data_IF_198539920659
#
_entry.id   IF_198539920659
#
_cell.length_a   1.000
_cell.length_b   1.000
_cell.length_c   1.000
_cell.angle_alpha   90.00
_cell.angle_beta   90.00
_cell.angle_gamma   90.00
#
_symmetry.space_group_name_H-M   'P 1'
#
loop_
_entity.id
_entity.type
_entity.pdbx_description
1 polymer ?
#
# COMPACT_ATOMS: atom_id res chain seq x y z
N UNK A 1 -1.82 -22.99 69.85
CA UNK A 1 -0.74 -23.56 70.29
C UNK A 1 0.86 -22.63 69.30
N UNK A 2 1.18 -21.83 69.84
CA UNK A 2 1.50 -20.61 71.03
C UNK A 2 3.12 -20.44 71.25
N UNK A 3 3.67 -19.74 70.69
CA UNK A 3 5.17 -19.50 70.20
C UNK A 3 6.73 -18.83 70.68
N UNK A 4 7.18 -18.23 70.15
CA UNK A 4 8.38 -17.80 70.79
C UNK A 4 9.70 -18.33 71.55
N UNK A 5 11.01 -18.06 71.10
CA UNK A 5 11.76 -17.53 70.64
C UNK A 5 13.43 -17.36 70.76
N UNK A 6 14.73 -17.35 69.87
CA UNK A 6 15.86 -16.78 70.69
C UNK A 6 16.92 -17.62 70.35
N UNK A 7 17.62 -16.86 69.50
CA UNK A 7 18.71 -16.30 68.87
C UNK A 7 20.46 -17.42 69.42
N UNK A 8 21.42 -18.15 68.58
CA UNK A 8 22.52 -17.52 68.86
C UNK A 8 23.59 -18.05 67.59
N UNK A 9 24.44 -17.17 67.25
CA UNK A 9 25.65 -17.51 65.77
C UNK A 9 26.37 -18.63 65.84
N UNK A 10 27.00 -19.04 65.37
CA UNK A 10 28.48 -19.76 65.07
C UNK A 10 28.85 -19.62 63.66
N UNK A 11 29.75 -18.71 63.94
CA UNK A 11 30.84 -18.12 62.47
C UNK A 11 31.42 -19.46 61.68
N UNK A 12 31.76 -19.89 60.49
CA UNK A 12 32.94 -20.67 59.61
C UNK A 12 32.73 -20.12 58.28
N UNK A 13 33.67 -19.30 58.35
CA UNK A 13 34.44 -19.25 57.01
C UNK A 13 34.44 -19.95 56.29
N UNK A 14 34.34 -19.28 54.56
CA UNK A 14 34.79 -19.82 53.66
C UNK A 14 34.90 -18.73 52.23
N UNK A 15 36.11 -18.64 51.93
CA UNK A 15 36.93 -17.74 50.88
C UNK A 15 35.71 -18.00 49.85
N UNK A 16 35.65 -17.15 49.36
CA UNK A 16 34.39 -16.97 48.08
C UNK A 16 35.43 -15.97 47.47
N UNK A 17 36.30 -16.48 46.53
CA UNK A 17 37.16 -16.01 45.24
C UNK A 17 36.50 -14.98 44.82
N UNK A 18 36.63 -14.01 44.93
CA UNK A 18 35.77 -12.62 43.49
C UNK A 18 36.67 -12.89 42.36
N UNK A 19 36.38 -13.72 41.68
CA UNK A 19 36.45 -13.79 40.35
C UNK A 19 35.04 -12.74 39.72
N UNK A 20 35.69 -11.63 39.15
CA UNK A 20 34.92 -10.38 38.74
C UNK A 20 35.01 -11.13 37.42
N UNK A 21 33.99 -11.94 36.79
CA UNK A 21 33.96 -11.75 35.45
C UNK A 21 33.12 -10.59 34.79
N UNK A 22 34.23 -9.84 34.31
CA UNK A 22 33.35 -8.71 33.31
C UNK A 22 32.15 -9.11 32.24
N UNK A 23 31.26 -9.27 32.51
CA UNK A 23 30.32 -9.43 31.33
C UNK A 23 30.62 -8.27 30.33
N UNK A 24 31.28 -8.56 29.08
CA UNK A 24 31.42 -7.39 28.33
C UNK A 24 29.75 -7.62 27.78
N UNK A 25 29.02 -6.46 28.14
CA UNK A 25 28.18 -6.09 27.41
C UNK A 25 28.18 -6.62 25.62
N UNK A 26 28.03 -7.07 25.38
CA UNK A 26 28.13 -7.15 24.59
C UNK A 26 26.59 -5.82 23.82
N UNK A 27 27.17 -4.86 23.24
CA UNK A 27 25.77 -3.83 22.90
C UNK A 27 25.25 -4.45 21.58
N UNK A 28 24.52 -5.45 21.49
CA UNK A 28 23.94 -5.80 20.36
C UNK A 28 23.31 -4.81 19.41
N UNK A 29 23.77 -3.79 18.85
CA UNK A 29 22.90 -2.52 18.09
C UNK A 29 21.09 -2.69 18.18
N UNK A 30 20.90 -2.36 18.72
CA UNK A 30 19.49 -2.29 18.92
C UNK A 30 19.24 -1.29 17.78
N UNK A 31 18.76 -1.70 16.58
CA UNK A 31 18.79 -1.57 15.48
C UNK A 31 18.31 0.01 15.49
N UNK A 32 19.07 0.97 14.79
CA UNK A 32 18.42 2.72 15.00
C UNK A 32 16.93 2.83 14.68
N UNK A 33 16.16 1.93 13.85
CA UNK A 33 14.93 2.13 13.25
C UNK A 33 13.86 2.19 14.56
N UNK A 34 13.93 1.64 15.86
CA UNK A 34 13.13 1.57 16.85
C UNK A 34 12.94 2.90 17.55
N UNK A 35 14.14 3.58 17.45
CA UNK A 35 14.85 5.21 18.12
C UNK A 35 13.86 6.30 17.35
N UNK A 36 13.65 6.09 16.29
CA UNK A 36 13.51 6.94 15.29
C UNK A 36 11.95 7.09 15.44
N UNK A 37 10.74 6.55 15.61
CA UNK A 37 9.45 6.57 16.17
C UNK A 37 9.09 6.95 17.41
N UNK A 38 10.14 7.21 18.06
CA UNK A 38 9.55 7.86 19.34
C UNK A 38 9.15 9.25 19.18
N UNK A 39 9.95 9.89 18.08
CA UNK A 39 10.37 11.43 18.33
C UNK A 39 9.67 11.94 16.74
N UNK A 40 8.90 11.38 16.20
CA UNK A 40 8.09 11.49 14.86
C UNK A 40 7.05 11.55 14.92
N UNK A 41 5.83 13.01 14.67
CA UNK A 41 4.99 13.24 14.82
C UNK A 41 4.81 13.10 12.71
N UNK A 42 4.41 11.70 12.47
CA UNK A 42 3.87 11.06 10.98
C UNK A 42 2.72 11.55 10.53
N UNK A 43 2.70 12.60 10.41
CA UNK A 43 1.69 13.33 9.06
C UNK A 43 2.02 13.68 7.89
N UNK A 44 2.21 12.48 7.19
CA UNK A 44 2.68 12.36 5.47
C UNK A 44 3.28 11.24 4.85
N UNK A 45 3.43 10.54 5.51
CA UNK A 45 4.26 9.14 4.69
C UNK A 45 4.07 9.24 3.27
N UNK A 46 4.48 9.49 2.18
CA UNK A 46 4.26 9.38 0.54
C UNK A 46 5.80 8.59 0.15
N UNK A 47 5.96 7.63 0.29
CA UNK A 47 6.75 6.57 0.09
C UNK A 47 7.05 6.56 -1.64
N UNK A 48 7.77 8.21 -2.25
CA UNK A 48 7.99 8.56 -3.69
C UNK A 48 9.55 8.07 -3.82
N UNK A 49 9.80 7.13 -4.09
CA UNK A 49 11.14 6.97 -4.83
C UNK A 49 11.09 7.90 -6.03
N UNK A 50 12.14 8.77 -5.67
CA UNK A 50 12.21 9.34 -6.85
C UNK A 50 12.86 8.90 -8.46
N UNK A 51 12.05 9.57 -9.63
CA UNK A 51 11.88 8.82 -10.60
C UNK A 51 13.38 8.86 -11.18
N UNK A 52 14.21 7.42 -11.80
CA UNK A 52 15.84 7.60 -12.02
C UNK A 52 15.39 8.62 -12.92
N UNK A 53 16.84 9.41 -12.81
CA UNK A 53 17.30 10.18 -14.31
C UNK A 53 17.10 9.46 -15.21
N UNK A 54 16.89 10.23 -16.35
CA UNK A 54 16.32 11.00 -17.56
C UNK A 54 17.64 9.97 -17.89
N UNK A 55 18.06 9.09 -18.85
CA UNK A 55 18.82 8.27 -19.42
C UNK A 55 19.70 9.46 -20.86
N UNK A 56 20.70 9.22 -21.05
CA UNK A 56 21.36 10.40 -21.78
C UNK A 56 21.10 10.46 -23.08
N UNK A 57 21.19 11.69 -23.44
CA UNK A 57 20.46 11.62 -24.81
C UNK A 57 21.80 10.86 -25.59
N UNK A 58 20.92 9.74 -26.71
CA UNK A 58 22.10 9.17 -27.76
C UNK A 58 22.54 10.27 -28.43
N UNK A 59 24.24 9.81 -28.60
CA UNK A 59 25.07 10.44 -29.41
C UNK A 59 24.13 11.21 -30.87
N UNK A 60 24.54 12.25 -31.48
CA UNK A 60 24.17 12.72 -32.59
C UNK A 60 24.93 11.38 -34.08
N UNK A 61 23.95 11.32 -34.82
CA UNK A 61 24.13 10.50 -36.26
C UNK A 61 25.48 10.55 -36.43
N UNK A 62 26.34 10.23 -36.84
CA UNK A 62 27.44 10.46 -38.09
C UNK A 62 27.07 11.06 -39.02
N UNK A 63 28.01 12.79 -39.20
CA UNK A 63 27.66 13.17 -40.41
C UNK A 63 27.51 12.14 -41.63
N UNK A 64 26.37 12.59 -42.69
CA UNK A 64 26.55 11.49 -44.17
C UNK A 64 27.48 12.16 -45.04
N UNK A 65 28.13 11.34 -45.60
CA UNK A 65 29.53 11.13 -46.31
C UNK A 65 29.29 12.15 -47.63
N UNK A 66 29.92 13.27 -47.81
CA UNK A 66 29.80 14.08 -49.16
C UNK A 66 29.58 13.09 -50.16
N UNK A 67 28.89 12.94 -50.54
CA UNK A 67 28.98 12.53 -52.32
C UNK A 67 29.84 13.00 -53.44
N UNK A 68 30.64 11.57 -54.33
CA UNK A 68 31.32 11.87 -55.02
C UNK A 68 31.06 12.95 -55.95
N UNK A 69 31.74 14.19 -56.48
CA UNK A 69 31.76 15.10 -57.51
C UNK A 69 31.76 13.74 -58.97
N UNK A 70 30.28 14.02 -59.47
CA UNK A 70 29.85 12.79 -60.31
C UNK A 70 30.76 13.62 -61.62
N UNK A 71 31.15 11.88 -62.85
CA UNK A 71 31.62 12.35 -63.93
C UNK A 71 30.43 12.45 -64.64
N UNK A 72 30.72 12.79 -65.93
CA UNK A 72 29.66 12.87 -66.88
C UNK A 72 29.29 11.99 -68.03
N UNK A 73 28.01 11.55 -67.68
CA UNK A 73 27.38 10.26 -67.87
C UNK A 73 27.18 9.71 -69.44
N UNK A 74 26.71 8.33 -69.21
CA UNK A 74 25.54 8.66 -70.26
C UNK A 74 24.44 7.03 -69.57
N UNK A 75 22.86 7.28 -69.60
CA UNK A 75 21.81 7.16 -68.55
C UNK A 75 21.86 5.59 -68.70
N UNK A 76 21.72 5.12 -67.47
CA UNK A 76 21.18 3.70 -67.02
C UNK A 76 20.10 3.75 -66.34
N UNK A 77 18.91 2.70 -66.42
CA UNK A 77 17.81 2.37 -65.75
C UNK A 77 18.18 2.50 -64.16
N UNK A 78 16.80 2.77 -64.28
CA UNK A 78 16.59 2.90 -62.57
C UNK A 78 16.73 1.83 -61.40
N UNK A 79 17.57 1.97 -60.82
CA UNK A 79 17.78 0.85 -59.79
C UNK A 79 17.07 0.08 -58.88
N UNK A 80 17.07 -0.87 -57.82
CA UNK A 80 15.29 -1.26 -56.99
C UNK A 80 15.76 -0.23 -55.51
N UNK A 81 14.27 -0.65 -55.27
CA UNK A 81 14.58 -0.02 -53.67
C UNK A 81 15.67 -0.16 -52.47
N UNK A 82 16.19 0.70 -51.93
CA UNK A 82 16.79 0.26 -50.88
C UNK A 82 16.19 -0.61 -49.79
N UNK A 83 16.24 -1.54 -49.42
CA UNK A 83 15.98 -2.68 -48.13
C UNK A 83 16.29 -1.56 -46.95
N UNK A 84 14.95 -2.07 -46.07
CA UNK A 84 14.72 -1.37 -44.72
C UNK A 84 15.58 -1.57 -43.94
N UNK A 85 15.88 -0.75 -43.33
CA UNK A 85 17.42 -0.91 -42.71
C UNK A 85 16.90 -1.86 -41.19
N UNK A 86 18.17 -2.74 -40.27
CA UNK A 86 18.07 -3.40 -39.31
C UNK A 86 18.34 -2.76 -37.74
N UNK A 87 17.56 -2.90 -37.31
CA UNK A 87 17.02 -2.54 -36.03
C UNK A 87 18.20 -2.71 -34.80
N UNK A 88 18.73 -1.25 -34.51
CA UNK A 88 20.28 -1.29 -34.03
C UNK A 88 19.82 -2.35 -32.80
N UNK A 89 21.06 -2.78 -32.09
CA UNK A 89 21.35 -3.64 -31.09
C UNK A 89 20.68 -3.26 -29.98
N UNK A 90 20.56 -4.16 -29.01
CA UNK A 90 20.09 -3.91 -27.24
C UNK A 90 21.00 -2.66 -26.86
N UNK A 91 20.75 -1.43 -26.26
CA UNK A 91 21.43 -0.69 -25.50
C UNK A 91 22.58 -1.72 -24.44
N UNK A 92 23.72 -1.66 -24.05
CA UNK A 92 23.95 -1.82 -22.52
C UNK A 92 23.02 -1.97 -21.38
N UNK A 93 23.18 -3.43 -20.33
CA UNK A 93 22.45 -3.10 -18.78
C UNK A 93 23.12 -1.76 -18.28
N UNK A 94 21.99 -0.75 -17.81
CA UNK A 94 22.30 0.05 -17.17
C UNK A 94 23.38 0.08 -15.83
N UNK A 95 24.05 0.85 -15.39
CA UNK A 95 24.99 0.39 -13.84
C UNK A 95 23.54 0.13 -12.77
N UNK A 96 24.32 -0.80 -12.15
CA UNK A 96 23.79 -1.46 -10.85
C UNK A 96 23.16 -0.22 -10.28
N UNK A 97 22.25 0.40 -9.21
CA UNK A 97 22.51 1.33 -8.65
C UNK A 97 23.03 0.99 -7.46
N UNK A 98 24.15 1.98 -6.99
CA UNK A 98 25.15 2.27 -5.79
C UNK A 98 24.04 1.98 -4.83
N UNK A 99 24.67 0.88 -3.53
CA UNK A 99 23.47 0.77 -2.61
C UNK A 99 24.39 1.27 -0.91
N UNK A 100 24.45 2.72 -1.29
CA UNK A 100 25.17 3.15 -0.37
C UNK A 100 23.76 3.51 0.65
N UNK A 101 23.02 3.04 1.08
CA UNK A 101 21.71 3.32 2.09
C UNK A 101 22.29 2.67 3.11
N UNK A 102 23.04 3.20 4.01
CA UNK A 102 23.44 2.82 4.87
C UNK A 102 22.05 3.91 6.24
N UNK A 103 21.49 3.26 6.44
CA UNK A 103 20.26 3.87 7.28
C UNK A 103 18.80 4.09 6.53
N UNK A 104 18.61 3.11 5.08
CA UNK A 104 16.73 3.07 4.78
C UNK A 104 16.68 2.09 5.58
N UNK A 105 15.81 1.98 6.67
CA UNK A 105 14.74 1.28 7.44
C UNK A 105 13.50 1.54 6.65
N UNK A 106 13.21 1.22 5.10
CA UNK A 106 12.13 1.68 4.82
C UNK A 106 11.05 0.27 5.12
N UNK A 107 9.56 0.50 5.20
CA UNK A 107 8.74 -0.33 5.33
C UNK A 107 8.05 -0.14 3.94
N UNK A 108 6.84 -1.06 4.53
CA UNK A 108 5.41 -0.51 3.44
C UNK A 108 4.76 -0.47 4.38
N UNK A 109 3.69 0.60 3.84
CA UNK A 109 2.68 1.40 4.17
C UNK A 109 1.14 0.61 3.27
N UNK A 110 0.46 0.13 4.05
CA UNK A 110 -0.81 -0.77 3.53
C UNK A 110 -2.19 0.19 4.17
N UNK A 111 -3.18 0.39 3.92
CA UNK A 111 -4.80 0.61 4.14
C UNK A 111 -4.96 -0.42 4.79
N UNK A 112 -5.86 -0.75 5.88
CA UNK A 112 -6.59 -1.79 6.28
C UNK A 112 -8.38 -1.59 6.09
N UNK A 113 -9.23 -1.75 5.17
CA UNK A 113 -10.56 -1.14 4.74
C UNK A 113 -11.42 -2.03 5.68
N UNK A 114 -12.48 -1.51 6.66
CA UNK A 114 -13.75 -1.85 7.52
C UNK A 114 -12.70 -2.17 8.69
N UNK A 115 -11.41 -1.99 9.41
CA UNK A 115 -11.16 -2.05 10.44
C UNK A 115 -10.68 -0.96 10.78
N UNK A 116 -10.50 -0.90 12.37
CA UNK A 116 -9.61 0.54 13.00
C UNK A 116 -8.42 -0.12 13.57
N UNK A 117 -7.80 -0.89 13.46
CA UNK A 117 -6.65 -1.86 14.06
C UNK A 117 -6.24 -2.57 12.40
N UNK A 118 -4.58 -2.37 13.11
CA UNK A 118 -4.09 -3.23 11.98
C UNK A 118 -3.76 -4.93 13.01
N UNK A 119 -3.33 -5.73 12.41
CA UNK A 119 -2.60 -7.54 12.77
C UNK A 119 -1.60 -7.15 13.44
N UNK A 120 -1.08 -6.56 15.16
CA UNK A 120 0.52 -6.20 15.42
C UNK A 120 0.77 -8.16 15.35
N UNK A 121 0.34 -8.91 15.50
CA UNK A 121 0.85 -10.16 14.98
C UNK A 121 1.58 -10.35 13.64
N UNK A 122 0.99 -9.71 12.93
CA UNK A 122 2.18 -9.43 12.04
C UNK A 122 3.75 -8.59 11.61
N UNK A 123 4.15 -8.47 13.21
CA UNK A 123 4.86 -7.08 13.08
C UNK A 123 4.41 -5.32 12.23
N UNK A 124 3.33 -5.26 12.15
CA UNK A 124 2.71 -4.07 11.59
C UNK A 124 2.55 -3.25 13.01
N UNK A 125 2.54 -2.17 12.56
CA UNK A 125 2.32 -0.78 14.03
C UNK A 125 1.34 0.07 13.20
N UNK A 126 -0.25 0.29 13.94
CA UNK A 126 -1.18 1.10 13.88
C UNK A 126 -0.17 2.61 13.59
N UNK A 127 -0.48 2.95 12.41
CA UNK A 127 0.36 5.16 11.91
C UNK A 127 -1.10 5.58 12.47
N UNK A 128 -2.29 5.34 12.16
CA UNK A 128 -3.36 5.97 12.36
C UNK A 128 -4.72 5.12 12.07
N UNK A 129 -6.28 5.53 13.10
CA UNK A 129 -7.45 5.13 12.41
C UNK A 129 -8.31 6.16 11.70
N UNK A 130 -9.44 5.77 11.50
CA UNK A 130 -10.16 6.96 10.68
C UNK A 130 -11.48 6.46 9.77
N UNK A 131 -12.09 7.28 8.92
CA UNK A 131 -13.05 6.84 8.23
C UNK A 131 -12.95 7.07 7.06
N UNK A 132 -13.51 5.94 6.18
CA UNK A 132 -13.01 6.23 4.42
C UNK A 132 -14.01 6.96 4.27
N UNK A 133 -13.47 7.51 3.09
CA UNK A 133 -14.38 9.01 2.49
C UNK A 133 -13.88 8.85 0.62
N UNK A 134 -14.56 9.75 0.21
CA UNK A 134 -14.45 9.51 -1.52
C UNK A 134 -15.47 10.33 -1.87
N UNK A 135 -15.73 10.62 -3.55
CA UNK A 135 -16.81 11.27 -4.46
C UNK A 135 -17.93 10.92 -3.56
N UNK A 136 -18.98 11.71 -3.53
CA UNK A 136 -20.13 11.39 -3.64
C UNK A 136 -21.12 10.50 -4.84
N UNK A 137 -21.23 9.55 -4.67
CA UNK A 137 -21.83 8.44 -5.42
C UNK A 137 -22.00 8.87 -7.18
N UNK A 138 -23.00 10.07 -7.17
CA UNK A 138 -23.53 10.29 -8.40
C UNK A 138 -22.02 11.42 -8.98
N UNK A 139 -21.34 12.35 -8.47
CA UNK A 139 -20.62 13.03 -9.23
C UNK A 139 -19.65 12.69 -9.92
N UNK A 140 -20.21 13.53 -11.35
CA UNK A 140 -19.17 12.76 -12.46
C UNK A 140 -17.71 13.41 -12.77
N UNK A 141 -17.20 14.06 -11.27
CA UNK A 141 -15.75 14.34 -11.05
C UNK A 141 -15.49 14.53 -9.70
N UNK A 142 -13.71 15.03 -9.23
CA UNK A 142 -13.45 14.74 -8.21
C UNK A 142 -12.68 13.81 -8.12
N UNK A 143 -12.31 13.55 -7.06
CA UNK A 143 -10.80 12.50 -6.90
C UNK A 143 -11.49 10.72 -7.11
N UNK A 144 -10.91 9.98 -7.44
CA UNK A 144 -11.63 8.55 -8.30
C UNK A 144 -10.67 7.71 -7.23
N UNK A 145 -10.21 7.99 -5.91
CA UNK A 145 -9.74 7.08 -4.84
C UNK A 145 -10.78 7.27 -3.74
N UNK A 146 -10.39 6.15 -3.00
CA UNK A 146 -10.69 5.95 -1.46
C UNK A 146 -9.60 6.57 -0.68
N UNK A 147 -9.99 7.91 0.48
CA UNK A 147 -8.79 8.28 1.24
C UNK A 147 -9.16 7.64 2.37
N UNK A 148 -8.12 7.37 3.53
CA UNK A 148 -8.72 6.87 4.40
C UNK A 148 -8.69 8.04 6.01
N UNK A 149 -9.64 9.00 6.27
CA UNK A 149 -9.38 10.12 6.36
C UNK A 149 -9.29 10.01 8.34
N UNK A 150 -7.89 10.94 9.01
CA UNK A 150 -8.21 10.47 10.40
C UNK A 150 -9.76 11.33 10.89
N UNK A 151 -9.69 11.18 12.55
CA UNK A 151 -10.59 11.41 13.37
C UNK A 151 -10.22 12.80 13.60
N UNK A 152 -9.06 13.17 13.68
CA UNK A 152 -8.16 14.48 14.58
C UNK A 152 -7.98 15.53 13.09
N UNK A 153 -8.85 16.02 12.71
CA UNK A 153 -8.52 16.93 11.41
C UNK A 153 -7.82 17.90 11.68
N UNK A 154 -6.33 18.41 11.27
CA UNK A 154 -5.61 19.59 11.12
C UNK A 154 -6.07 20.69 9.46
N UNK A 155 -6.72 22.02 10.43
CA UNK A 155 -7.02 23.14 9.37
C UNK A 155 -5.80 23.77 9.36
N UNK A 156 -5.74 24.35 7.81
CA UNK A 156 -4.78 25.12 7.58
C UNK A 156 -6.01 26.62 7.61
N UNK A 157 -5.38 27.50 6.26
CA UNK A 157 -6.39 28.79 6.29
C UNK A 157 -7.80 28.30 5.54
N UNK A 158 -9.03 28.53 6.26
CA UNK A 158 -10.15 28.55 5.50
C UNK A 158 -10.71 29.22 5.68
N UNK A 159 -12.37 29.42 5.05
CA UNK A 159 -13.48 30.03 5.43
C UNK A 159 -14.12 29.00 5.37
N UNK A 160 -15.34 28.78 6.07
CA UNK A 160 -16.27 27.83 6.57
C UNK A 160 -17.57 28.42 5.26
N UNK A 161 -18.47 27.29 5.15
CA UNK A 161 -19.45 27.03 3.73
C UNK A 161 -19.03 26.02 2.71
N UNK A 162 -19.79 25.95 2.18
CA UNK A 162 -19.96 24.81 0.75
C UNK A 162 -20.01 25.82 -0.50
N UNK A 163 -18.04 25.75 -0.85
CA UNK A 163 -18.18 27.16 -1.96
C UNK A 163 -18.38 26.02 -3.30
N UNK A 164 -19.28 26.59 -4.27
CA UNK A 164 -19.61 25.55 -5.63
C UNK A 164 -18.45 25.12 -6.44
N UNK A 165 -17.11 25.76 -6.51
CA UNK A 165 -16.44 25.38 -7.46
C UNK A 165 -15.27 24.65 -6.88
N UNK A 166 -15.09 24.00 -6.10
CA UNK A 166 -14.34 22.49 -5.13
C UNK A 166 -14.84 21.31 -5.66
N UNK A 167 -14.20 20.58 -5.42
CA UNK A 167 -13.97 19.19 -5.31
C UNK A 167 -14.66 19.15 -3.64
N UNK A 168 -15.15 18.24 -3.51
CA UNK A 168 -15.95 17.77 -2.36
C UNK A 168 -15.46 16.55 -1.71
N UNK A 169 -15.46 16.32 -0.35
CA UNK A 169 -14.97 14.49 0.11
C UNK A 169 -16.22 14.19 1.04
N UNK A 170 -16.40 12.85 0.96
CA UNK A 170 -17.77 12.57 1.60
C UNK A 170 -17.12 11.30 2.47
N UNK A 171 -18.03 10.93 3.40
CA UNK A 171 -18.06 9.61 4.34
C UNK A 171 -18.47 8.67 3.21
N UNK A 172 -17.67 7.47 3.19
CA UNK A 172 -17.81 6.53 2.58
C UNK A 172 -18.64 5.42 3.11
N UNK A 173 -19.98 4.72 2.37
CA UNK A 173 -20.68 3.49 3.13
C UNK A 173 -21.18 2.18 2.52
N UNK A 174 -20.99 1.49 3.63
CA UNK A 174 -21.30 -0.06 3.24
C UNK A 174 -22.42 0.27 2.12
N UNK A 175 -22.31 -0.40 1.13
CA UNK A 175 -23.66 -1.25 0.33
C UNK A 175 -23.47 -2.61 0.46
N UNK A 176 -24.38 -3.15 1.65
CA UNK A 176 -24.13 -4.36 1.66
C UNK A 176 -25.98 -4.90 1.75
N UNK A 177 -26.72 -4.83 1.22
CA UNK A 177 -28.20 -4.85 0.72
C UNK A 177 -28.42 -6.33 0.90
N UNK A 178 -28.21 -7.20 -0.50
CA UNK A 178 -28.18 -8.23 -0.54
C UNK A 178 -27.35 -9.54 -0.86
N UNK A 179 -27.21 -10.40 -0.33
CA UNK A 179 -26.27 -11.92 -0.98
C UNK A 179 -25.42 -11.56 -0.88
N UNK A 180 -24.95 -10.62 0.16
CA UNK A 180 -23.46 -10.15 1.06
C UNK A 180 -22.48 -11.48 1.22
N UNK A 181 -21.58 -11.41 0.82
CA UNK A 181 -20.66 -12.34 1.50
C UNK A 181 -19.78 -12.38 3.01
N UNK A 182 -20.91 -11.76 4.07
CA UNK A 182 -20.20 -11.06 5.33
C UNK A 182 -21.73 -12.09 6.11
N UNK A 183 -21.47 -12.40 7.08
CA UNK A 183 -21.79 -13.20 8.35
C UNK A 183 -22.87 -12.53 9.26
N UNK A 184 -22.89 -11.00 8.88
CA UNK A 184 -23.54 -9.65 9.99
C UNK A 184 -24.37 -9.03 9.13
N UNK A 185 -25.35 -9.41 9.70
CA UNK A 185 -26.79 -8.88 8.90
C UNK A 185 -26.92 -7.38 9.93
N UNK A 186 -26.83 -6.07 9.25
CA UNK A 186 -26.53 -5.61 7.75
C UNK A 186 -26.08 -4.64 8.01
N UNK A 187 -24.28 -4.12 7.60
CA UNK A 187 -23.98 -3.11 7.58
C UNK A 187 -23.69 -2.19 6.78
N UNK A 188 -25.18 -2.12 6.02
CA UNK A 188 -25.68 -1.71 4.51
C UNK A 188 -25.60 -0.19 5.25
N UNK A 189 -25.72 0.90 4.37
CA UNK A 189 -25.46 2.31 5.26
C UNK A 189 -24.45 2.66 6.37
N UNK A 190 -23.81 1.43 7.09
CA UNK A 190 -23.12 2.00 8.08
C UNK A 190 -21.87 2.84 7.01
N UNK A 191 -20.91 3.77 8.10
CA UNK A 191 -20.17 4.27 7.69
C UNK A 191 -19.05 3.56 7.63
N UNK A 192 -17.67 3.12 6.87
CA UNK A 192 -16.68 2.16 6.72
C UNK A 192 -15.60 3.16 7.45
N UNK A 193 -15.05 2.04 8.65
CA UNK A 193 -13.83 2.30 9.19
C UNK A 193 -12.59 2.02 8.29
N UNK A 194 -11.43 2.53 8.91
CA UNK A 194 -10.34 1.85 7.81
C UNK A 194 -8.91 2.39 9.24
N UNK A 195 -7.58 1.31 8.92
CA UNK A 195 -6.57 1.52 9.74
C UNK A 195 -5.35 2.01 8.91
N UNK A 196 -4.49 3.19 8.83
CA UNK A 196 -2.98 2.72 7.87
C UNK A 196 -2.29 2.20 8.69
N UNK A 197 -1.78 0.73 8.35
CA UNK A 197 -0.83 0.49 8.59
C UNK A 197 0.71 0.07 8.13
N UNK A 198 1.55 -0.04 9.06
CA UNK A 198 2.70 0.26 8.38
C UNK A 198 3.68 -1.16 8.90
N UNK A 199 4.49 -1.40 8.36
CA UNK A 199 5.18 -2.96 8.22
C UNK A 199 7.03 -2.13 8.67
N UNK A 200 7.21 -2.61 9.39
CA UNK A 200 8.60 -2.22 10.29
C UNK A 200 9.91 -3.18 9.50
N UNK A 201 9.46 -4.28 9.06
CA UNK A 201 10.60 -5.18 8.28
C UNK A 201 10.39 -5.41 6.78
N UNK A 202 8.98 -5.32 6.03
CA UNK A 202 9.12 -5.58 4.59
C UNK A 202 8.73 -4.31 4.19
N UNK A 203 9.35 -4.31 3.03
CA UNK A 203 9.15 -3.07 1.90
C UNK A 203 8.54 -2.89 0.47
N UNK A 204 7.73 -3.97 0.37
CA UNK A 204 6.68 -4.05 -0.72
C UNK A 204 5.93 -4.46 -0.14
N UNK A 205 4.44 -3.94 -0.78
CA UNK A 205 2.87 -4.05 -0.49
C UNK A 205 2.26 -4.48 -1.71
N UNK A 206 1.30 -5.46 -2.03
CA UNK A 206 0.68 -6.05 -2.59
C UNK A 206 -1.02 -6.31 -2.42
N UNK A 207 -1.92 -5.95 -2.93
CA UNK A 207 -3.17 -6.54 -3.40
C UNK A 207 -3.70 -7.35 -4.30
N UNK A 208 -3.65 -8.70 -3.99
CA UNK A 208 -3.88 -9.38 -5.06
C UNK A 208 -5.78 -10.09 -5.31
N UNK A 209 -6.50 -9.07 -6.35
CA UNK A 209 -7.75 -9.82 -6.50
C UNK A 209 -8.01 -11.24 -6.54
N UNK A 210 -9.22 -11.89 -6.78
CA UNK A 210 -9.11 -13.16 -6.34
C UNK A 210 -8.44 -14.07 -5.88
N UNK A 211 -7.69 -13.91 -4.68
CA UNK A 211 -7.14 -14.61 -3.66
C UNK A 211 -7.58 -14.11 -2.30
N UNK A 212 -7.46 -15.63 -1.89
CA UNK A 212 -7.18 -15.58 -0.02
C UNK A 212 -6.13 -15.81 0.75
N UNK A 213 -5.00 -16.11 -0.02
CA UNK A 213 -3.67 -16.32 0.04
C UNK A 213 -2.47 -15.57 -0.43
N UNK A 214 -1.60 -15.01 0.15
CA UNK A 214 -0.20 -14.65 -0.09
C UNK A 214 0.75 -15.34 -0.96
N UNK A 215 1.47 -15.32 -1.92
CA UNK A 215 2.55 -15.90 -2.32
C UNK A 215 3.71 -16.86 -1.65
N UNK A 216 4.08 -17.60 -2.07
CA UNK A 216 5.45 -17.86 -1.07
C UNK A 216 6.19 -16.86 -0.79
N UNK A 217 6.82 -16.74 0.72
CA UNK A 217 7.70 -16.05 1.17
C UNK A 217 7.01 -14.51 0.97
N UNK A 218 5.86 -14.22 1.08
CA UNK A 218 5.32 -13.17 1.37
C UNK A 218 3.95 -13.18 2.62
N UNK A 219 4.05 -12.16 3.47
CA UNK A 219 3.42 -11.88 4.49
C UNK A 219 1.91 -11.84 4.40
N UNK A 220 1.11 -12.53 4.69
CA UNK A 220 -0.69 -11.81 4.73
C UNK A 220 -0.53 -11.03 5.76
N UNK A 221 -0.95 -9.84 5.77
CA UNK A 221 -1.24 -9.06 6.58
C UNK A 221 -3.18 -8.71 6.75
N UNK A 222 -3.71 -8.42 5.53
CA UNK A 222 -5.16 -9.14 5.75
C UNK A 222 -5.92 -9.38 4.49
N UNK A 223 -7.15 -9.99 4.68
CA UNK A 223 -8.16 -10.50 3.05
C UNK A 223 -9.43 -10.47 3.49
N UNK A 224 -10.38 -10.56 2.39
CA UNK A 224 -11.54 -10.46 2.50
C UNK A 224 -12.35 -9.91 1.26
N UNK A 225 -12.91 -9.23 0.57
CA UNK A 225 -13.68 -9.07 -0.66
C UNK A 225 -13.11 -7.57 -1.44
N UNK A 226 -13.23 -7.49 -2.58
CA UNK A 226 -13.17 -6.78 -3.40
C UNK A 226 -13.91 -5.78 -3.02
N UNK A 227 -14.20 -4.91 -3.18
CA UNK A 227 -15.08 -3.64 -3.08
C UNK A 227 -14.58 -2.28 -4.31
N UNK A 228 -15.89 -1.52 -5.01
CA UNK A 228 -15.48 -0.71 -5.52
C UNK A 228 -16.89 -0.01 -5.43
N UNK A 229 -16.98 0.80 -6.09
CA UNK A 229 -18.82 1.41 -6.54
C UNK A 229 -19.05 0.53 -7.71
N UNK A 230 -20.91 0.71 -7.50
CA UNK A 230 -21.85 0.08 -8.40
C UNK A 230 -21.21 0.36 -9.36
N UNK A 231 -21.39 -0.48 -10.53
CA UNK A 231 -21.03 -0.57 -12.17
C UNK A 231 -21.66 0.47 -12.96
N UNK A 232 -23.15 0.90 -12.56
CA UNK A 232 -23.82 1.70 -13.44
C UNK A 232 -24.31 3.36 -12.65
N UNK A 233 -23.19 3.84 -12.10
CA UNK A 233 -22.94 4.79 -11.29
C UNK A 233 -22.26 5.78 -11.96
N UNK A 234 -22.68 7.27 -11.89
CA UNK A 234 -21.74 8.10 -12.95
C UNK A 234 -20.06 8.21 -12.29
N UNK A 235 -19.90 7.97 -11.11
CA UNK A 235 -18.30 7.75 -10.35
C UNK A 235 -17.89 6.77 -10.74
N UNK A 236 -16.25 6.59 -10.97
CA UNK A 236 -15.30 5.49 -10.96
C UNK A 236 -14.44 5.83 -9.89
N UNK A 237 -14.38 4.39 -8.87
CA UNK A 237 -13.40 4.61 -7.95
C UNK A 237 -12.44 3.49 -8.17
N UNK A 238 -11.58 3.57 -7.53
CA UNK A 238 -10.43 2.01 -7.28
C UNK A 238 -11.08 1.34 -7.03
N UNK A 239 -10.88 0.00 -6.95
CA UNK A 239 -11.38 -1.86 -6.44
C UNK A 239 -10.18 -1.62 -4.91
N UNK A 240 -10.95 -1.87 -4.12
CA UNK A 240 -10.29 -1.79 -2.24
C UNK A 240 -9.93 -3.25 -1.87
N UNK A 241 -9.25 -3.74 -0.78
CA UNK A 241 -9.86 -4.79 -0.56
C UNK A 241 -10.32 -4.53 0.65
N UNK A 242 -11.77 -4.97 0.96
CA UNK A 242 -11.97 -5.02 2.22
C UNK A 242 -11.98 -5.88 3.02
N UNK A 243 -11.89 -5.67 4.47
CA UNK A 243 -11.44 -6.89 5.25
C UNK A 243 -12.70 -7.55 5.01
N UNK A 244 -12.13 -8.96 5.58
CA UNK A 244 -13.24 -10.12 6.01
C UNK A 244 -14.36 -10.01 6.60
N UNK A 245 -13.86 -9.48 7.72
CA UNK A 245 -14.33 -9.00 8.78
C UNK A 245 -14.89 -7.88 9.02
N UNK A 246 -15.69 -6.99 8.57
CA UNK A 246 -15.43 -5.68 8.91
C UNK A 246 -16.28 -4.82 9.83
N UNK A 247 -16.28 -3.85 10.68
CA UNK A 247 -16.60 -3.01 11.53
C UNK A 247 -17.30 -1.87 11.19
N UNK A 248 -18.14 -1.82 11.92
CA UNK A 248 -18.72 -0.40 11.64
C UNK A 248 -18.53 0.72 12.92
N UNK A 249 -18.39 2.02 12.33
CA UNK A 249 -18.57 2.82 13.68
C UNK A 249 -19.74 3.59 14.34
N UNK A 250 -19.76 3.90 15.77
CA UNK A 250 -20.97 4.10 16.56
C UNK A 250 -21.44 5.62 16.07
N UNK A 251 -23.22 5.31 15.78
CA UNK A 251 -23.10 6.52 15.47
C UNK A 251 -23.47 7.12 13.76
N UNK A 252 -22.49 5.98 12.82
CA UNK A 252 -22.43 5.89 11.45
C UNK A 252 -23.69 5.17 10.60
N UNK A 253 -24.77 4.94 11.59
CA UNK A 253 -25.76 4.04 10.71
C UNK A 253 -26.74 5.06 9.60
N UNK A 254 -26.79 6.04 9.16
CA UNK A 254 -27.06 6.74 8.09
C UNK A 254 -27.00 6.81 6.89
N UNK A 255 -27.77 6.97 6.04
CA UNK A 255 -27.65 6.85 4.22
C UNK A 255 -27.51 8.32 4.25
N UNK A 256 -26.60 8.45 4.05
CA UNK A 256 -26.00 10.26 3.42
C UNK A 256 -25.77 9.84 1.90
N UNK A 257 -25.96 8.59 1.59
CA UNK A 257 -24.94 8.81 -0.37
C UNK A 257 -23.47 8.91 -0.62
N UNK A 258 -22.63 9.17 0.12
CA UNK A 258 -21.49 9.59 -0.05
C UNK A 258 -20.56 8.92 -0.86
N UNK A 259 -19.34 8.33 -0.22
CA UNK A 259 -18.35 7.29 -1.53
C UNK A 259 -19.34 6.05 -1.23
N UNK A 260 -19.39 5.19 -2.16
CA UNK A 260 -20.37 3.76 -1.87
C UNK A 260 -19.55 2.70 -1.94
N UNK A 261 -19.14 1.70 -1.00
CA UNK A 261 -18.39 0.12 -1.39
C UNK A 261 -19.49 -0.77 -1.61
N UNK A 262 -19.60 -1.34 -2.91
CA UNK A 262 -20.08 -2.87 -3.35
C UNK A 262 -19.46 -3.71 -3.48
N UNK A 263 -19.78 -5.12 -3.12
CA UNK A 263 -19.28 -6.11 -3.84
C UNK A 263 -18.94 -6.03 -4.94
N UNK A 264 -17.65 -6.81 -5.51
CA UNK A 264 -16.90 -6.42 -6.81
C UNK A 264 -17.83 -8.35 -7.30
N UNK A 265 -18.43 -8.67 -8.36
CA UNK A 265 -18.72 -9.58 -8.78
C UNK A 265 -17.95 -10.19 -9.74
N UNK A 266 -17.57 -10.82 -10.27
CA UNK A 266 -16.74 -11.76 -11.72
C UNK A 266 -17.90 -11.52 -12.89
N UNK A 267 -17.34 -11.03 -13.96
CA UNK A 267 -18.42 -11.28 -15.13
C UNK A 267 -17.44 -12.05 -15.97
N UNK A 268 -18.16 -13.32 -16.58
CA UNK A 268 -17.57 -13.66 -17.90
C UNK A 268 -17.06 -13.38 -18.80
N UNK A 269 -16.63 -13.64 -19.88
CA UNK A 269 -16.44 -12.86 -20.93
C UNK A 269 -15.19 -12.71 -21.34
N UNK A 270 -14.94 -11.82 -21.54
CA UNK A 270 -13.06 -11.16 -21.61
C UNK A 270 -12.43 -12.14 -20.27
N UNK A 271 -13.06 -12.11 -19.26
CA UNK A 271 -13.06 -13.01 -18.18
C UNK A 271 -12.83 -14.63 -18.40
N UNK A 272 -12.24 -15.09 -18.28
CA UNK A 272 -12.28 -16.79 -18.49
C UNK A 272 -13.01 -17.22 -17.43
N UNK A 273 -14.10 -17.98 -17.92
CA UNK A 273 -15.18 -18.75 -17.05
C UNK A 273 -14.46 -20.08 -17.13
N UNK A 274 -14.23 -20.51 -15.36
CA UNK A 274 -13.26 -21.09 -15.10
C UNK A 274 -11.50 -20.94 -15.10
N UNK A 275 -11.18 -20.23 -14.15
CA UNK A 275 -11.52 -20.99 -12.68
C UNK A 275 -12.42 -20.02 -12.11
N UNK A 276 -12.48 -18.84 -12.44
CA UNK A 276 -13.48 -17.47 -12.52
C UNK A 276 -15.08 -18.03 -12.36
N UNK A 277 -16.16 -17.64 -11.62
CA UNK A 277 -17.06 -18.13 -11.43
C UNK A 277 -18.60 -16.68 -12.17
N UNK A 278 -19.07 -16.60 -13.37
CA UNK A 278 -19.87 -15.64 -13.12
C UNK A 278 -21.02 -15.48 -12.09
N UNK A 279 -21.24 -14.21 -11.78
CA UNK A 279 -21.77 -13.34 -10.61
C UNK A 279 -21.43 -13.56 -9.41
N UNK A 280 -20.09 -14.33 -9.12
CA UNK A 280 -19.39 -14.64 -7.48
C UNK A 280 -18.58 -13.66 -7.39
N UNK A 281 -18.54 -13.43 -6.14
CA UNK A 281 -17.90 -12.07 -5.28
C UNK A 281 -16.34 -12.60 -5.62
N UNK A 282 -15.69 -11.82 -5.52
CA UNK A 282 -13.99 -11.42 -5.93
C UNK A 282 -13.83 -11.37 -4.31
N UNK A 283 -12.42 -12.33 -3.73
CA UNK A 283 -11.96 -12.19 -2.68
C UNK A 283 -11.06 -11.08 -2.75
N UNK A 284 -10.46 -10.77 -1.92
CA UNK A 284 -8.64 -10.04 -2.00
C UNK A 284 -7.87 -10.57 -0.97
N UNK A 285 -6.81 -10.29 -1.01
CA UNK A 285 -5.48 -10.53 -0.12
C UNK A 285 -4.55 -9.38 -0.24
N UNK A 286 -4.11 -8.54 0.98
CA UNK A 286 -3.29 -7.65 0.91
C UNK A 286 -1.58 -8.69 1.68
N UNK A 287 -0.92 -8.14 1.31
CA UNK A 287 0.64 -8.83 1.69
C UNK A 287 1.25 -8.00 1.50
N UNK A 288 2.46 -8.39 2.12
CA UNK A 288 4.24 -7.49 2.06
C UNK A 288 5.09 -8.42 1.86
N UNK A 289 6.08 -7.96 1.78
CA UNK A 289 7.31 -8.40 1.70
C UNK A 289 8.49 -7.66 2.16
#
# INVERSE_FOLDING_TARGET
MGGQATVVLFVLSALFLFSVCLAEDSEGKEGSCLKQMENSNVNNITVVAPPGPRGDTGPPGPRGVRGEKGETGRPGKLGPHGMEGQKGGKGAPGPKGSLDAEGLCGGAVYIRWGRTSCDESTGTVKVYSGIAGGAFYNNKGGGSNFQCLPTDPEWGRYEDGTQGWKSFMYGAEYQLDTNVPYDKATFHDHDVPCAVCYSLSRHAQLMIPARKTCPEGWMREYGGYLMAERYDQDGRTEFVCMDGEPEVLPGGEANYNGALFYPVEARCGSLPCLPYVDGRELTCVVCTK
#
